data_IF_629447102022
#
_entry.id   IF_629447102022
#
_cell.length_a   1.000
_cell.length_b   1.000
_cell.length_c   1.000
_cell.angle_alpha   90.00
_cell.angle_beta   90.00
_cell.angle_gamma   90.00
#
_symmetry.space_group_name_H-M   'P 1'
#
loop_
_entity.id
_entity.type
_entity.pdbx_description
1 polymer ?
#
# COMPACT_ATOMS: atom_id res chain seq x y z
N UNK A 1 -15.38 -18.66 59.68
CA UNK A 1 -16.42 -19.69 58.89
C UNK A 1 -17.69 -18.66 58.07
N UNK A 2 -17.46 -18.45 57.10
CA UNK A 2 -18.33 -18.48 55.76
C UNK A 2 -18.43 -18.95 54.52
N UNK A 3 -19.53 -19.56 54.63
CA UNK A 3 -20.21 -20.40 53.43
C UNK A 3 -19.43 -20.13 51.57
N UNK A 4 -19.24 -21.50 51.03
CA UNK A 4 -19.03 -21.26 49.60
C UNK A 4 -20.14 -22.37 48.82
N UNK A 5 -20.87 -21.37 48.25
CA UNK A 5 -21.45 -21.53 47.24
C UNK A 5 -21.13 -22.49 46.30
N UNK A 6 -21.81 -23.50 46.49
CA UNK A 6 -21.36 -24.41 44.77
C UNK A 6 -23.04 -24.35 43.94
N UNK A 7 -22.76 -23.93 43.03
CA UNK A 7 -23.75 -24.17 41.53
C UNK A 7 -23.68 -25.55 40.92
N UNK A 8 -24.32 -25.86 41.03
CA UNK A 8 -24.62 -27.29 40.00
C UNK A 8 -25.15 -27.17 38.59
N UNK A 9 -24.75 -26.93 37.65
CA UNK A 9 -25.67 -27.06 36.38
C UNK A 9 -25.84 -28.08 35.68
N UNK A 10 -27.42 -28.90 35.99
CA UNK A 10 -27.52 -29.74 35.09
C UNK A 10 -27.90 -29.88 33.50
N UNK A 11 -27.08 -30.96 33.13
CA UNK A 11 -27.27 -31.08 31.37
C UNK A 11 -28.64 -31.81 31.68
N UNK A 12 -29.52 -31.40 30.80
CA UNK A 12 -30.62 -32.35 29.45
C UNK A 12 -29.92 -32.33 28.25
N UNK A 13 -29.91 -33.98 28.35
CA UNK A 13 -29.75 -34.74 26.83
C UNK A 13 -31.47 -34.41 26.40
N UNK A 14 -31.76 -34.19 24.91
CA UNK A 14 -32.46 -34.09 24.17
C UNK A 14 -32.18 -34.94 23.26
N UNK A 15 -32.26 -36.51 23.37
CA UNK A 15 -31.99 -37.52 22.10
C UNK A 15 -34.01 -37.35 21.23
N UNK A 16 -33.23 -37.44 19.80
CA UNK A 16 -34.27 -37.25 18.96
C UNK A 16 -33.92 -38.31 17.75
N UNK A 17 -34.27 -39.79 17.73
CA UNK A 17 -34.06 -40.54 16.44
C UNK A 17 -35.64 -41.39 15.50
N UNK A 18 -35.75 -41.61 14.25
CA UNK A 18 -36.06 -41.78 13.51
C UNK A 18 -36.60 -40.62 12.43
N UNK A 19 -36.18 -41.19 10.93
CA UNK A 19 -35.94 -42.46 10.80
C UNK A 19 -35.53 -42.34 9.28
N UNK A 20 -34.96 -43.35 8.82
CA UNK A 20 -34.45 -43.63 7.37
C UNK A 20 -35.47 -43.44 6.46
N UNK A 21 -34.73 -43.54 4.81
CA UNK A 21 -35.29 -43.81 3.60
C UNK A 21 -34.86 -43.55 2.73
N UNK A 22 -34.25 -45.10 2.12
CA UNK A 22 -32.74 -45.11 0.75
C UNK A 22 -33.27 -44.28 -0.07
N UNK A 23 -32.09 -43.52 -0.65
CA UNK A 23 -31.48 -43.48 -2.36
C UNK A 23 -30.20 -43.88 -2.31
N UNK A 24 -30.30 -44.72 -2.84
CA UNK A 24 -28.74 -45.37 -3.35
C UNK A 24 -28.58 -45.28 -5.22
N UNK A 25 -27.94 -44.18 -5.47
CA UNK A 25 -27.97 -44.03 -6.72
C UNK A 25 -25.95 -44.05 -7.17
N UNK A 26 -25.85 -45.13 -8.35
CA UNK A 26 -24.75 -45.42 -8.70
C UNK A 26 -23.30 -44.65 -8.81
N UNK A 27 -22.12 -44.46 -7.96
CA UNK A 27 -21.38 -44.09 -8.32
C UNK A 27 -20.49 -45.51 -9.64
N UNK A 28 -20.38 -45.09 -11.15
CA UNK A 28 -20.10 -45.66 -12.21
C UNK A 28 -19.32 -44.76 -13.17
N UNK A 29 -17.84 -44.70 -13.19
CA UNK A 29 -17.38 -44.17 -14.49
C UNK A 29 -17.37 -42.57 -15.15
N UNK A 30 -16.25 -41.84 -14.61
CA UNK A 30 -15.77 -40.70 -15.05
C UNK A 30 -14.27 -40.54 -14.84
N UNK A 31 -13.59 -41.80 -15.55
CA UNK A 31 -12.28 -41.59 -15.83
C UNK A 31 -12.05 -41.05 -17.00
N UNK A 32 -11.98 -39.34 -16.37
CA UNK A 32 -11.90 -38.65 -17.46
C UNK A 32 -10.42 -37.91 -17.60
N UNK A 33 -9.42 -37.95 -17.93
CA UNK A 33 -7.67 -37.46 -17.63
C UNK A 33 -8.11 -36.11 -17.89
N UNK A 34 -7.98 -35.28 -16.92
CA UNK A 34 -7.60 -33.94 -16.73
C UNK A 34 -6.30 -33.30 -16.01
N UNK A 35 -5.26 -34.14 -16.46
CA UNK A 35 -3.81 -33.76 -16.40
C UNK A 35 -2.78 -33.54 -17.29
N UNK A 36 -3.65 -32.29 -18.00
CA UNK A 36 -2.65 -31.69 -19.54
C UNK A 36 -3.30 -30.12 -19.52
N UNK A 37 -3.76 -29.45 -18.64
CA UNK A 37 -3.90 -28.31 -18.26
C UNK A 37 -3.70 -27.22 -16.87
N UNK A 38 -2.28 -27.25 -16.38
CA UNK A 38 -1.39 -26.69 -15.73
C UNK A 38 0.01 -26.82 -16.36
N UNK A 39 1.32 -25.76 -16.65
CA UNK A 39 2.42 -26.10 -17.15
C UNK A 39 2.41 -25.72 -18.96
N UNK A 40 2.03 -24.84 -19.42
CA UNK A 40 3.00 -23.78 -19.89
C UNK A 40 3.24 -22.59 -19.35
N UNK A 41 4.14 -22.62 -18.48
CA UNK A 41 4.87 -21.68 -17.86
C UNK A 41 5.54 -21.10 -19.36
N UNK A 42 5.16 -19.52 -19.96
CA UNK A 42 5.63 -19.42 -21.19
C UNK A 42 7.42 -19.16 -20.90
N UNK A 43 8.11 -19.56 -21.63
CA UNK A 43 9.55 -18.94 -21.85
C UNK A 43 9.09 -17.81 -22.36
N UNK A 44 8.56 -16.48 -21.31
CA UNK A 44 8.91 -15.65 -21.70
C UNK A 44 10.38 -15.08 -22.03
N UNK A 45 10.72 -14.24 -23.55
CA UNK A 45 11.79 -13.85 -23.71
C UNK A 45 12.27 -12.48 -22.48
N UNK A 46 13.80 -12.62 -22.52
CA UNK A 46 14.20 -11.56 -21.93
C UNK A 46 13.75 -9.73 -22.35
N UNK A 47 13.20 -10.02 -23.91
CA UNK A 47 12.55 -8.74 -24.45
C UNK A 47 11.22 -8.60 -23.90
N UNK A 48 10.23 -9.88 -23.75
CA UNK A 48 9.21 -9.88 -23.27
C UNK A 48 8.97 -9.46 -21.62
N UNK A 49 10.07 -9.68 -20.66
CA UNK A 49 9.53 -9.32 -19.43
C UNK A 49 10.27 -7.66 -19.17
N UNK A 50 11.24 -7.40 -20.40
CA UNK A 50 11.83 -6.00 -20.15
C UNK A 50 10.53 -4.78 -21.22
N UNK A 51 10.02 -5.44 -22.17
CA UNK A 51 8.62 -5.01 -22.52
C UNK A 51 7.35 -5.18 -21.43
N UNK A 52 7.07 -5.86 -20.78
CA UNK A 52 6.23 -5.98 -19.67
C UNK A 52 6.32 -5.03 -18.72
N UNK A 53 7.95 -4.73 -18.23
CA UNK A 53 8.49 -3.77 -17.25
C UNK A 53 8.81 -2.66 -17.81
N UNK A 54 8.83 -2.02 -19.20
CA UNK A 54 8.79 -0.72 -19.74
C UNK A 54 6.79 -0.59 -19.81
N UNK A 55 6.29 -1.51 -19.79
CA UNK A 55 5.10 -0.95 -19.80
C UNK A 55 4.04 -0.58 -18.28
N UNK A 56 4.94 -1.16 -17.48
CA UNK A 56 4.65 -1.10 -15.97
C UNK A 56 5.31 -0.04 -15.25
N UNK A 57 6.52 0.53 -15.61
CA UNK A 57 7.55 1.51 -15.32
C UNK A 57 7.57 3.10 -16.72
N UNK A 58 7.53 2.49 -17.69
CA UNK A 58 7.45 3.71 -18.76
C UNK A 58 6.15 4.58 -18.69
N UNK A 59 4.82 4.38 -17.88
CA UNK A 59 4.34 5.83 -17.76
C UNK A 59 4.48 6.01 -15.97
N UNK A 60 5.41 6.82 -15.31
CA UNK A 60 4.89 7.63 -14.18
C UNK A 60 4.30 8.76 -15.25
N UNK A 61 2.73 8.32 -15.31
CA UNK A 61 2.12 9.86 -15.81
C UNK A 61 1.44 10.81 -14.90
N UNK A 62 1.71 10.17 -13.56
CA UNK A 62 2.16 11.41 -12.54
C UNK A 62 2.26 12.90 -13.41
N UNK A 63 3.19 13.03 -14.20
CA UNK A 63 3.53 14.09 -14.37
C UNK A 63 5.06 13.88 -15.61
N UNK A 64 4.21 14.33 -17.05
CA UNK A 64 4.83 14.31 -18.45
C UNK A 64 5.94 15.85 -17.66
N UNK A 65 6.92 15.58 -17.32
CA UNK A 65 7.68 16.85 -17.22
C UNK A 65 9.30 16.68 -17.06
N UNK A 66 9.63 16.15 -18.53
CA UNK A 66 11.16 16.50 -19.10
C UNK A 66 11.57 17.70 -18.40
N UNK A 67 12.12 18.01 -17.09
CA UNK A 67 13.28 19.52 -16.80
C UNK A 67 14.45 18.24 -16.14
N UNK A 68 15.66 18.39 -17.50
CA UNK A 68 16.40 17.93 -16.99
C UNK A 68 17.51 18.72 -15.19
N UNK A 69 17.42 18.30 -14.70
CA UNK A 69 17.98 19.06 -13.22
C UNK A 69 19.52 19.62 -13.97
N UNK A 70 18.87 21.16 -14.26
CA UNK A 70 20.81 21.68 -13.85
C UNK A 70 21.64 21.11 -12.64
N UNK A 71 22.87 21.58 -12.77
CA UNK A 71 23.71 20.99 -11.58
C UNK A 71 23.72 22.11 -11.05
N UNK A 72 22.98 22.45 -9.92
CA UNK A 72 23.10 23.49 -8.60
C UNK A 72 24.33 23.25 -7.99
N UNK A 73 25.21 24.86 -8.03
CA UNK A 73 26.48 24.77 -7.41
C UNK A 73 26.48 24.96 -5.91
N UNK A 74 26.77 23.82 -5.25
CA UNK A 74 27.48 23.98 -3.99
C UNK A 74 29.25 23.33 -3.94
N UNK A 75 29.93 24.52 -2.80
CA UNK A 75 31.32 24.66 -2.94
C UNK A 75 31.69 23.73 -1.61
N UNK A 76 31.48 23.27 -1.05
CA UNK A 76 31.79 22.46 0.10
C UNK A 76 32.99 20.88 -0.20
N UNK A 77 33.94 21.02 0.25
CA UNK A 77 34.91 19.74 0.18
C UNK A 77 34.20 18.18 0.40
N UNK A 78 33.07 17.99 -0.29
CA UNK A 78 32.75 16.35 -0.41
C UNK A 78 33.89 15.78 -0.82
N UNK A 79 34.40 14.51 -0.57
CA UNK A 79 35.25 13.60 -1.20
C UNK A 79 34.18 13.09 -2.58
N UNK A 80 34.89 13.04 -3.78
CA UNK A 80 34.45 12.86 -4.96
C UNK A 80 33.76 11.22 -5.13
N UNK A 81 34.28 9.95 -4.35
CA UNK A 81 33.70 9.03 -3.91
C UNK A 81 33.01 8.81 -2.97
N UNK A 82 32.52 9.78 -2.37
CA UNK A 82 31.42 10.19 -1.32
C UNK A 82 30.24 10.63 -2.17
N UNK A 83 30.18 12.11 -3.19
CA UNK A 83 29.52 12.33 -4.24
C UNK A 83 28.75 11.13 -4.84
N UNK A 84 29.45 10.31 -5.38
CA UNK A 84 28.85 9.53 -6.31
C UNK A 84 28.80 8.22 -5.67
N UNK A 85 28.87 7.96 -4.69
CA UNK A 85 27.98 6.97 -3.69
C UNK A 85 26.71 7.46 -3.31
N UNK A 86 26.40 8.64 -3.11
CA UNK A 86 25.13 9.07 -2.68
C UNK A 86 24.21 9.52 -3.38
N UNK A 87 24.72 9.73 -4.58
CA UNK A 87 23.41 9.75 -6.21
C UNK A 87 23.15 8.81 -6.55
N UNK A 88 23.54 7.13 -5.68
CA UNK A 88 22.90 6.32 -6.13
C UNK A 88 21.54 5.76 -6.03
N UNK A 89 20.78 5.60 -6.52
CA UNK A 89 19.42 5.23 -6.87
C UNK A 89 19.41 3.96 -6.23
N UNK A 90 19.00 3.18 -5.32
CA UNK A 90 18.93 1.76 -5.10
C UNK A 90 17.94 1.18 -6.85
N UNK A 91 16.87 1.86 -6.52
CA UNK A 91 16.32 1.48 -8.14
C UNK A 91 16.83 1.54 -9.19
N UNK A 92 17.93 2.50 -9.85
CA UNK A 92 18.40 2.60 -10.88
C UNK A 92 19.59 1.64 -10.93
N UNK A 93 20.07 1.01 -9.78
CA UNK A 93 21.05 0.08 -9.70
C UNK A 93 20.56 -1.26 -9.78
N UNK A 94 19.31 -1.38 -9.79
CA UNK A 94 18.72 -3.03 -10.12
C UNK A 94 17.98 -2.76 -11.12
N UNK A 95 17.63 -1.68 -11.92
CA UNK A 95 17.15 -1.73 -13.04
C UNK A 95 18.07 -0.45 -13.80
N UNK A 96 19.46 -0.84 -14.67
CA UNK A 96 19.85 -0.08 -15.28
C UNK A 96 18.89 0.08 -16.72
N UNK A 97 19.25 1.78 -17.08
CA UNK A 97 18.86 2.44 -18.10
C UNK A 97 17.13 3.01 -17.51
N UNK A 98 16.67 2.54 -16.56
CA UNK A 98 15.35 2.90 -15.72
C UNK A 98 15.66 4.45 -14.77
N UNK A 99 14.92 5.16 -14.82
CA UNK A 99 15.15 6.13 -13.97
C UNK A 99 13.73 6.29 -12.95
N UNK A 100 14.21 6.91 -11.91
CA UNK A 100 13.51 7.17 -10.90
C UNK A 100 12.75 8.85 -10.96
N UNK A 101 11.48 9.23 -11.01
CA UNK A 101 10.81 10.33 -11.05
C UNK A 101 11.45 11.07 -10.60
N UNK A 102 11.93 12.43 -11.36
CA UNK A 102 12.42 13.51 -10.35
C UNK A 102 12.32 13.90 -8.94
N UNK A 103 10.83 13.97 -8.85
CA UNK A 103 10.22 14.61 -7.44
C UNK A 103 10.55 13.10 -6.59
N UNK A 104 10.65 11.84 -6.59
CA UNK A 104 11.56 11.45 -5.97
C UNK A 104 12.96 11.35 -5.46
N UNK A 105 13.35 12.47 -5.84
CA UNK A 105 14.88 12.89 -5.69
C UNK A 105 14.95 14.08 -4.59
N UNK A 106 15.80 13.88 -3.29
CA UNK A 106 15.88 14.84 -3.08
C UNK A 106 16.14 16.13 -3.39
N UNK A 107 16.18 17.14 -3.29
CA UNK A 107 16.69 18.83 -3.83
C UNK A 107 18.44 18.82 -2.99
N UNK A 108 18.37 18.27 -1.58
CA UNK A 108 19.53 18.70 -0.46
C UNK A 108 19.72 17.15 -0.12
N UNK A 109 20.72 16.64 -0.67
CA UNK A 109 20.73 15.43 0.03
C UNK A 109 21.65 16.07 1.19
N UNK A 110 21.21 15.59 2.50
CA UNK A 110 21.71 15.39 4.19
C UNK A 110 22.51 14.47 3.89
N UNK A 111 22.99 13.61 4.29
CA UNK A 111 23.99 12.55 5.01
C UNK A 111 23.92 12.16 6.36
N UNK A 112 22.89 11.15 6.56
CA UNK A 112 22.55 10.88 8.02
C UNK A 112 24.14 9.69 8.30
N UNK A 113 24.56 9.90 9.36
CA UNK A 113 25.26 8.46 9.55
C UNK A 113 24.00 7.05 8.93
N UNK A 114 24.63 5.98 8.64
CA UNK A 114 23.92 4.86 8.42
C UNK A 114 22.64 4.60 8.99
N UNK A 115 23.13 4.22 10.51
CA UNK A 115 22.65 3.50 11.69
C UNK A 115 21.18 4.93 12.21
N UNK A 116 21.11 5.91 11.24
CA UNK A 116 20.27 7.13 11.38
C UNK A 116 19.14 7.56 10.09
N UNK A 117 20.12 6.62 8.99
CA UNK A 117 19.05 6.91 6.97
C UNK A 117 17.42 6.36 7.64
N UNK A 118 16.73 6.84 6.91
CA UNK A 118 15.14 6.51 6.96
C UNK A 118 15.03 6.41 5.41
N UNK A 119 13.90 5.41 4.77
CA UNK A 119 13.65 5.68 3.61
C UNK A 119 11.87 5.47 3.93
N UNK A 120 11.77 6.67 3.46
CA UNK A 120 10.19 6.87 3.35
C UNK A 120 8.93 5.71 2.45
N UNK A 121 8.30 5.14 3.15
CA UNK A 121 7.48 4.40 2.52
C UNK A 121 6.20 4.91 2.20
N UNK A 122 5.60 5.51 0.98
CA UNK A 122 4.44 6.22 0.56
C UNK A 122 3.71 5.05 0.08
N UNK A 123 2.48 4.76 0.74
CA UNK A 123 1.46 4.04 0.26
C UNK A 123 0.49 5.08 -0.23
N UNK A 124 0.30 4.60 -1.34
CA UNK A 124 -0.58 5.82 -2.09
C UNK A 124 -2.08 6.23 -1.46
N UNK A 125 -2.29 7.49 -1.59
CA UNK A 125 -2.97 8.29 -0.75
C UNK A 125 -3.46 8.00 0.53
N UNK A 126 -2.02 8.05 0.96
CA UNK A 126 -1.98 7.75 2.80
C UNK A 126 -1.70 9.39 3.18
N UNK A 127 -1.53 10.70 2.15
CA UNK A 127 -0.79 11.93 2.17
C UNK A 127 0.58 11.99 1.98
N UNK A 128 0.96 10.65 1.50
CA UNK A 128 2.66 10.73 1.11
C UNK A 128 3.47 11.94 0.75
N UNK A 129 2.73 12.44 -0.33
CA UNK A 129 3.33 13.97 -0.71
C UNK A 129 3.10 14.61 0.09
N UNK A 130 2.41 15.14 0.65
CA UNK A 130 2.55 15.91 2.00
C UNK A 130 3.42 15.75 3.09
N UNK A 131 3.58 14.50 3.45
CA UNK A 131 4.56 13.79 4.09
C UNK A 131 5.82 14.48 3.29
N UNK A 132 6.46 14.16 2.26
CA UNK A 132 7.25 14.03 1.32
C UNK A 132 7.90 15.78 0.97
N UNK A 133 6.48 16.60 0.64
CA UNK A 133 7.18 18.04 1.00
C UNK A 133 7.80 18.45 2.15
N UNK A 134 7.02 18.18 3.22
CA UNK A 134 7.42 18.34 4.53
C UNK A 134 9.01 17.99 4.75
N UNK A 135 9.53 16.81 3.69
CA UNK A 135 10.45 15.97 4.62
C UNK A 135 12.08 16.31 3.46
N UNK A 136 11.11 17.72 2.34
CA UNK A 136 12.06 18.50 1.34
C UNK A 136 12.11 17.68 0.21
N UNK A 137 11.37 16.62 0.14
CA UNK A 137 11.26 16.21 -1.16
C UNK A 137 10.60 16.95 -2.76
N UNK A 138 10.69 17.60 -3.74
CA UNK A 138 9.70 18.17 -4.73
C UNK A 138 8.40 17.53 -5.36
N UNK A 139 7.97 16.92 -4.48
CA UNK A 139 6.91 16.07 -4.72
C UNK A 139 5.87 17.61 -5.43
N UNK A 140 4.73 16.71 -6.42
CA UNK A 140 3.78 17.75 -7.17
C UNK A 140 2.42 18.22 -6.01
N UNK A 141 2.58 19.56 -6.00
CA UNK A 141 2.14 20.90 -5.64
C UNK A 141 2.41 20.93 -4.33
N UNK A 142 3.95 20.61 -4.00
CA UNK A 142 4.79 21.53 -2.78
C UNK A 142 5.12 22.42 -3.03
N UNK A 143 4.22 23.88 -1.79
CA UNK A 143 4.84 24.97 -2.40
C UNK A 143 6.14 25.21 -2.45
N UNK A 144 7.09 26.60 -3.14
CA UNK A 144 8.71 26.29 -2.98
C UNK A 144 9.31 26.27 -1.50
N UNK A 145 10.19 25.47 -1.16
CA UNK A 145 11.11 25.58 -0.08
C UNK A 145 10.29 26.03 1.21
N UNK A 146 9.89 24.63 1.74
CA UNK A 146 9.58 24.44 3.12
C UNK A 146 9.53 22.96 4.19
N UNK A 147 10.91 22.80 3.77
CA UNK A 147 11.20 21.17 4.17
C UNK A 147 11.16 21.83 5.97
N UNK A 148 10.36 20.96 6.56
CA UNK A 148 9.73 21.42 8.01
C UNK A 148 11.37 21.21 8.76
N UNK A 149 11.65 21.87 9.59
CA UNK A 149 12.55 21.92 11.04
C UNK A 149 12.58 20.35 11.66
N UNK A 150 13.79 20.12 11.94
CA UNK A 150 14.33 18.85 12.60
C UNK A 150 15.53 17.82 11.90
N UNK A 151 15.41 16.76 12.46
CA UNK A 151 16.77 15.59 11.70
C UNK A 151 15.90 15.02 10.71
N UNK A 152 14.60 14.41 10.93
CA UNK A 152 13.90 14.05 10.58
C UNK A 152 13.68 13.82 8.89
N UNK A 153 13.52 15.14 8.72
CA UNK A 153 13.57 15.76 7.02
C UNK A 153 14.99 15.51 6.43
N UNK A 154 16.67 15.38 7.12
CA UNK A 154 17.72 15.59 6.88
C UNK A 154 17.71 13.75 6.57
N UNK A 155 17.16 13.11 7.58
CA UNK A 155 17.55 11.49 7.90
C UNK A 155 16.81 11.27 6.69
N UNK A 156 15.86 11.38 6.28
CA UNK A 156 15.15 10.85 4.93
C UNK A 156 15.61 11.19 3.98
N UNK A 157 16.42 10.24 3.38
CA UNK A 157 16.81 10.32 1.55
C UNK A 157 16.57 9.84 0.81
N UNK A 158 15.36 8.34 1.15
CA UNK A 158 15.11 7.47 0.13
C UNK A 158 13.73 7.53 -0.08
N UNK A 159 13.09 6.95 -0.81
CA UNK A 159 11.49 7.01 -1.22
C UNK A 159 11.67 5.72 -2.13
N UNK A 160 9.94 4.61 -0.92
CA UNK A 160 9.24 3.75 -2.01
C UNK A 160 8.09 4.10 -2.39
N UNK A 161 7.90 4.37 -3.46
CA UNK A 161 6.58 4.19 -3.66
C UNK A 161 5.69 3.79 -5.03
N UNK A 162 4.86 2.65 -4.69
CA UNK A 162 3.63 2.84 -6.13
C UNK A 162 4.84 1.77 -6.97
N UNK A 163 5.52 0.79 -6.43
CA UNK A 163 6.42 0.04 -7.42
C UNK A 163 8.04 0.34 -8.00
N UNK A 164 7.99 1.64 -7.06
CA UNK A 164 9.23 2.36 -7.44
C UNK A 164 9.77 2.11 -5.56
N UNK A 165 10.61 1.07 -5.62
CA UNK A 165 11.56 1.05 -4.39
C UNK A 165 12.79 1.55 -4.51
N UNK A 166 13.28 2.58 -4.12
CA UNK A 166 14.39 3.15 -3.57
C UNK A 166 14.80 3.29 -2.34
N UNK A 167 14.62 2.25 -1.63
CA UNK A 167 15.26 1.96 -0.50
C UNK A 167 16.15 1.55 -0.17
N UNK A 168 17.98 1.45 0.37
CA UNK A 168 18.54 0.62 0.81
C UNK A 168 17.71 -0.38 1.93
N UNK A 169 18.25 -1.67 1.47
CA UNK A 169 17.57 -2.59 2.61
C UNK A 169 17.97 -2.79 3.81
N UNK A 170 19.58 -1.74 4.22
CA UNK A 170 19.84 -1.72 5.42
C UNK A 170 19.92 -0.57 6.05
N UNK A 171 18.87 0.59 5.07
CA UNK A 171 18.26 1.91 5.80
C UNK A 171 18.17 1.38 7.38
N UNK A 172 18.34 2.32 8.40
CA UNK A 172 17.80 2.22 9.82
C UNK A 172 16.54 1.90 10.32
N UNK A 173 15.68 3.37 8.98
CA UNK A 173 13.80 2.94 9.81
C UNK A 173 13.69 3.13 8.18
N UNK A 174 12.34 2.11 8.31
CA UNK A 174 11.67 2.62 7.60
C UNK A 174 10.41 3.25 7.43
N UNK A 175 9.91 4.82 7.07
CA UNK A 175 9.27 5.38 7.29
C UNK A 175 7.55 5.63 6.94
N UNK A 176 7.04 4.57 7.41
CA UNK A 176 5.28 4.52 6.76
C UNK A 176 4.19 5.52 6.73
N UNK A 177 4.05 6.31 6.28
CA UNK A 177 2.86 7.29 5.88
C UNK A 177 1.21 5.84 5.83
N UNK A 178 0.68 6.52 6.47
CA UNK A 178 -0.39 5.31 6.80
C UNK A 178 -1.84 6.24 6.46
N UNK A 179 -3.09 6.16 6.67
CA UNK A 179 -4.37 6.20 6.82
C UNK A 179 -5.43 5.18 6.88
N UNK A 180 -6.73 5.79 7.11
CA UNK A 180 -7.47 4.62 7.26
C UNK A 180 -7.79 4.03 5.66
N UNK A 181 -7.83 2.39 6.16
CA UNK A 181 -7.65 2.09 4.87
C UNK A 181 -9.15 2.10 3.63
N UNK A 182 -10.33 2.11 4.39
CA UNK A 182 -11.35 2.64 4.02
C UNK A 182 -11.43 4.11 2.83
N UNK A 183 -11.27 5.07 4.03
CA UNK A 183 -10.53 6.69 3.29
C UNK A 183 -9.39 6.51 2.34
N UNK A 184 -8.77 5.59 2.18
CA UNK A 184 -7.25 5.53 1.46
C UNK A 184 -8.16 4.81 0.38
N UNK A 185 -9.19 3.49 -0.08
CA UNK A 185 -9.36 2.99 -0.88
C UNK A 185 -10.36 4.06 -1.62
N UNK A 186 -10.99 4.59 -1.14
CA UNK A 186 -11.95 5.97 -1.44
C UNK A 186 -11.49 7.04 -2.30
N UNK A 187 -10.37 7.23 -1.40
CA UNK A 187 -9.42 8.25 -2.19
C UNK A 187 -8.70 7.87 -3.82
N UNK A 188 -7.87 6.71 -3.51
CA UNK A 188 -7.26 5.95 -5.12
C UNK A 188 -8.37 5.52 -5.83
N UNK A 189 -9.22 4.92 -5.36
CA UNK A 189 -10.21 4.56 -6.75
C UNK A 189 -10.60 6.38 -7.03
N UNK A 190 -11.08 6.95 -6.86
CA UNK A 190 -11.19 8.48 -7.18
C UNK A 190 -9.79 9.12 -7.95
N UNK A 191 -8.54 8.66 -7.50
CA UNK A 191 -7.33 9.19 -7.83
C UNK A 191 -7.61 8.42 -9.37
N UNK A 192 -7.36 8.07 -9.56
CA UNK A 192 -6.98 6.57 -10.65
C UNK A 192 -8.33 6.99 -11.88
N UNK A 193 -9.33 7.92 -11.64
CA UNK A 193 -10.59 7.73 -12.79
C UNK A 193 -9.70 8.62 -13.53
N UNK A 194 -9.36 8.87 -14.63
CA UNK A 194 -8.98 9.85 -15.67
C UNK A 194 -9.87 11.04 -15.75
N UNK A 195 -9.69 12.24 -15.55
CA UNK A 195 -10.13 13.54 -15.20
C UNK A 195 -10.90 13.58 -16.73
N UNK A 196 -10.07 13.29 -17.94
CA UNK A 196 -10.78 12.89 -19.00
C UNK A 196 -10.38 11.64 -19.78
N UNK A 197 -10.63 11.44 -20.90
CA UNK A 197 -10.75 9.97 -21.58
C UNK A 197 -9.70 10.14 -22.52
N UNK A 198 -9.69 11.75 -22.98
CA UNK A 198 -8.35 11.57 -23.83
C UNK A 198 -6.92 11.60 -23.45
N UNK A 199 -7.21 12.55 -21.91
CA UNK A 199 -5.82 12.28 -21.48
C UNK A 199 -5.05 10.78 -20.88
N UNK A 200 -6.25 9.99 -20.95
CA UNK A 200 -5.78 8.61 -20.74
C UNK A 200 -5.85 7.82 -22.26
N UNK A 201 -6.11 8.20 -23.12
CA UNK A 201 -5.64 7.93 -24.64
C UNK A 201 -4.41 7.97 -25.31
N UNK A 202 -3.84 9.31 -24.10
CA UNK A 202 -2.98 10.14 -24.97
C UNK A 202 -1.59 9.34 -23.72
N UNK A 203 -2.10 8.80 -22.68
CA UNK A 203 -0.93 8.44 -22.12
C UNK A 203 0.00 7.09 -22.33
N UNK A 204 -0.47 5.98 -22.89
CA UNK A 204 -0.18 4.79 -23.02
C UNK A 204 -1.27 4.03 -23.24
N UNK A 205 -1.07 3.03 -24.76
CA UNK A 205 -2.27 1.92 -24.85
C UNK A 205 -2.25 1.05 -23.94
N UNK A 206 -1.43 0.83 -22.86
CA UNK A 206 -1.50 -0.43 -21.84
C UNK A 206 -2.08 0.63 -20.58
N UNK A 207 -1.99 1.78 -20.44
CA UNK A 207 -2.73 2.30 -19.34
C UNK A 207 -4.05 2.77 -19.85
N UNK A 208 -4.36 2.96 -20.74
CA UNK A 208 -5.61 3.23 -21.17
C UNK A 208 -6.82 2.07 -21.20
N UNK A 209 -5.98 0.60 -21.66
CA UNK A 209 -6.85 0.04 -21.41
C UNK A 209 -7.10 -1.09 -20.04
N UNK A 210 -5.95 -0.59 -19.52
CA UNK A 210 -5.99 -0.92 -17.55
C UNK A 210 -7.17 -0.05 -16.52
N UNK A 211 -7.28 1.39 -17.14
CA UNK A 211 -7.83 2.24 -16.35
C UNK A 211 -9.40 2.28 -17.36
N UNK A 212 -9.28 1.79 -18.24
CA UNK A 212 -11.12 1.90 -19.11
C UNK A 212 -12.05 0.71 -18.61
N UNK A 213 -10.85 -0.47 -18.19
CA UNK A 213 -11.63 -1.95 -17.80
C UNK A 213 -12.66 -1.54 -16.27
N UNK A 214 -11.69 -0.54 -15.56
CA UNK A 214 -12.43 -0.39 -14.48
C UNK A 214 -13.45 0.65 -14.48
N UNK A 215 -12.86 1.95 -15.02
CA UNK A 215 -13.68 3.50 -14.64
C UNK A 215 -14.40 3.44 -16.30
N UNK A 216 -14.57 3.09 -17.03
CA UNK A 216 -15.28 2.91 -17.94
C UNK A 216 -16.44 2.34 -18.00
N UNK A 217 -15.85 1.07 -18.71
CA UNK A 217 -16.67 -0.30 -19.07
C UNK A 217 -17.58 -0.60 -17.67
N UNK A 218 -17.30 -0.33 -16.50
CA UNK A 218 -17.68 -0.64 -14.76
C UNK A 218 -18.28 0.10 -14.21
N UNK A 219 -17.33 1.07 -13.42
CA UNK A 219 -17.66 1.78 -12.24
C UNK A 219 -17.23 2.95 -12.60
N UNK A 220 -18.13 4.36 -12.56
CA UNK A 220 -18.09 5.60 -13.09
C UNK A 220 -17.47 6.15 -11.01
N UNK A 221 -18.46 5.73 -9.99
CA UNK A 221 -17.63 5.54 -9.11
C UNK A 221 -17.69 4.82 -7.69
N UNK A 222 -16.84 4.91 -7.10
CA UNK A 222 -17.18 4.08 -5.83
C UNK A 222 -18.29 3.64 -5.48
N UNK A 223 -19.19 4.63 -4.83
CA UNK A 223 -20.60 3.53 -4.50
C UNK A 223 -20.83 2.99 -5.67
N UNK A 224 -20.80 3.03 -6.86
CA UNK A 224 -21.51 1.57 -8.42
C UNK A 224 -20.66 0.83 -7.94
N UNK A 225 -19.54 1.30 -7.55
CA UNK A 225 -18.67 -0.43 -7.66
C UNK A 225 -18.56 -1.04 -6.49
N UNK A 226 -19.21 -0.52 -5.30
CA UNK A 226 -19.53 -1.24 -3.99
C UNK A 226 -21.21 -1.91 -4.17
N UNK A 227 -21.76 -0.95 -4.93
CA UNK A 227 -23.66 -1.43 -4.62
C UNK A 227 -23.75 -2.85 -5.98
N UNK A 228 -23.29 -2.40 -6.82
CA UNK A 228 -23.67 -2.73 -8.15
C UNK A 228 -22.36 -3.89 -8.40
N UNK A 229 -20.99 -3.91 -7.74
CA UNK A 229 -19.63 -4.87 -8.18
C UNK A 229 -20.07 -5.54 -6.77
N UNK A 230 -19.96 -5.16 -5.59
CA UNK A 230 -19.44 -6.03 -4.75
C UNK A 230 -21.01 -6.62 -4.38
N UNK A 231 -21.70 -5.71 -3.98
CA UNK A 231 -22.63 -6.81 -3.76
C UNK A 231 -23.88 -7.72 -4.41
N UNK A 232 -24.21 -8.46 -3.86
CA UNK A 232 -24.53 -10.01 -3.72
C UNK A 232 -25.59 -10.04 -5.02
N UNK A 233 -26.55 -9.13 -4.68
CA UNK A 233 -27.38 -8.95 -5.62
C UNK A 233 -27.44 -7.39 -6.71
N UNK A 234 -26.25 -6.95 -6.98
CA UNK A 234 -25.43 -5.94 -7.56
C UNK A 234 -25.96 -6.33 -9.21
N UNK A 235 -26.00 -4.92 -9.87
CA UNK A 235 -26.75 -4.59 -11.35
C UNK A 235 -25.47 -4.75 -12.07
N UNK A 236 -24.20 -5.17 -11.94
CA UNK A 236 -23.03 -5.28 -12.55
C UNK A 236 -22.58 -6.64 -13.17
N UNK A 237 -22.39 -6.69 -14.48
CA UNK A 237 -22.06 -8.17 -14.97
C UNK A 237 -20.99 -8.77 -14.35
N UNK A 238 -20.95 -10.85 -14.40
CA UNK A 238 -20.13 -10.97 -14.20
C UNK A 238 -18.78 -10.79 -14.04
N UNK A 239 -18.00 -10.18 -14.86
CA UNK A 239 -16.63 -9.25 -15.58
C UNK A 239 -16.53 -8.44 -14.19
N UNK A 240 -17.10 -7.53 -14.77
CA UNK A 240 -17.38 -6.36 -13.51
C UNK A 240 -17.59 -6.50 -12.32
N UNK A 241 -18.21 -7.22 -11.76
CA UNK A 241 -18.27 -7.99 -10.46
C UNK A 241 -16.76 -8.50 -9.40
N UNK A 242 -16.42 -9.28 -10.89
CA UNK A 242 -14.70 -9.87 -10.68
C UNK A 242 -13.81 -8.49 -10.47
N UNK A 243 -13.96 -7.48 -11.39
CA UNK A 243 -12.94 -5.94 -11.75
C UNK A 243 -13.41 -5.81 -10.19
N UNK A 244 -14.06 -5.35 -9.78
CA UNK A 244 -14.56 -4.86 -8.44
C UNK A 244 -13.77 -5.47 -7.23
N UNK A 245 -14.48 -6.60 -7.23
CA UNK A 245 -13.09 -7.77 -6.16
C UNK A 245 -11.15 -7.05 -6.27
N UNK A 246 -10.72 -7.14 -7.54
CA UNK A 246 -9.38 -7.61 -7.65
C UNK A 246 -9.10 -5.95 -7.61
N UNK A 247 -10.06 -4.91 -7.74
CA UNK A 247 -9.44 -3.10 -7.49
C UNK A 247 -9.26 -3.38 -6.20
N UNK A 248 -10.22 -3.26 -5.08
CA UNK A 248 -10.31 -3.32 -4.08
C UNK A 248 -9.60 -4.46 -3.02
N UNK A 249 -9.07 -5.84 -3.80
CA UNK A 249 -8.01 -6.45 -2.93
C UNK A 249 -6.81 -6.21 -3.44
N UNK A 250 -6.89 -5.40 -4.17
CA UNK A 250 -5.27 -5.04 -5.10
C UNK A 250 -4.84 -6.40 -6.26
N UNK A 251 -5.32 -7.20 -6.86
CA UNK A 251 -4.88 -8.30 -6.71
C UNK A 251 -4.96 -8.01 -8.43
N UNK A 252 -5.48 -6.96 -9.27
CA UNK A 252 -4.96 -6.74 -10.58
C UNK A 252 -5.04 -5.18 -10.39
N UNK A 253 -3.65 -4.82 -11.53
CA UNK A 253 -3.36 -3.33 -11.40
C UNK A 253 -4.21 -2.83 -12.78
N UNK A 254 -5.74 -2.49 -12.15
CA UNK A 254 -6.16 -1.19 -12.77
C UNK A 254 -5.62 0.31 -12.36
N UNK A 255 -4.94 0.57 -11.27
CA UNK A 255 -4.71 1.64 -11.02
C UNK A 255 -3.66 1.34 -9.97
N UNK A 256 -2.16 2.42 -9.65
CA UNK A 256 -1.06 2.36 -9.15
C UNK A 256 -1.27 1.94 -7.30
N UNK A 257 -2.05 3.10 -7.22
CA UNK A 257 -2.14 3.44 -5.43
C UNK A 257 -3.00 2.40 -5.07
N UNK A 258 -4.46 2.10 -5.39
CA UNK A 258 -5.12 0.44 -5.99
C UNK A 258 -3.95 -0.60 -5.21
N UNK A 259 -3.56 -1.14 -6.36
CA UNK A 259 -2.57 -2.07 -6.37
C UNK A 259 -1.43 -2.23 -6.09
N UNK A 260 -0.25 -1.18 -5.13
CA UNK A 260 0.07 -1.30 -4.54
C UNK A 260 -0.25 -0.83 -3.05
N UNK A 261 -0.82 -1.72 -2.19
CA UNK A 261 -1.31 -1.62 -1.22
C UNK A 261 -0.23 -1.90 -0.23
N UNK A 262 -1.36 -1.72 1.50
CA UNK A 262 -0.21 -2.06 2.33
C UNK A 262 0.28 -3.10 2.54
N UNK A 263 -0.19 -4.42 1.90
CA UNK A 263 0.45 -5.82 2.07
C UNK A 263 2.14 -5.37 1.35
N UNK A 264 1.53 -5.19 -0.23
CA UNK A 264 2.76 -4.82 -0.92
C UNK A 264 3.73 -3.83 -0.45
N UNK A 265 3.43 -3.28 0.27
CA UNK A 265 4.82 -2.35 1.30
C UNK A 265 5.53 -2.93 2.23
N UNK A 266 4.19 -3.65 3.24
CA UNK A 266 5.12 -4.26 4.68
C UNK A 266 6.02 -5.17 3.93
N UNK A 267 5.53 -6.25 2.96
CA UNK A 267 5.96 -7.46 2.61
C UNK A 267 7.34 -6.95 1.50
N UNK A 268 7.63 -6.06 1.26
CA UNK A 268 8.29 -5.80 0.60
C UNK A 268 9.74 -5.03 0.80
N UNK A 269 9.43 -4.57 2.19
CA UNK A 269 10.79 -3.77 2.84
C UNK A 269 11.42 -4.97 3.80
N UNK A 270 12.87 -5.03 4.66
CA UNK A 270 13.72 -5.92 5.14
C UNK A 270 12.49 -6.56 6.23
N UNK A 271 12.81 -7.97 6.29
CA UNK A 271 12.14 -8.60 7.99
C UNK A 271 12.22 -8.58 8.82
N UNK A 272 13.69 -7.33 9.16
CA UNK A 272 14.30 -6.72 10.41
C UNK A 272 13.90 -5.32 10.40
N UNK A 273 13.33 -4.84 9.09
CA UNK A 273 12.63 -3.23 9.44
C UNK A 273 12.39 -2.82 10.40
N UNK A 274 12.98 -2.06 11.15
CA UNK A 274 12.52 -0.70 12.23
C UNK A 274 11.46 0.19 11.56
N UNK A 275 9.79 -0.17 11.83
CA UNK A 275 9.26 0.77 10.89
C UNK A 275 9.24 2.08 11.84
N UNK A 276 8.99 2.80 11.25
CA UNK A 276 7.96 4.44 11.85
C UNK A 276 7.06 4.58 11.24
N UNK A 277 6.19 5.24 11.90
CA UNK A 277 4.62 5.36 11.23
C UNK A 277 4.49 6.69 11.37
N UNK A 278 3.72 7.16 10.51
CA UNK A 278 3.07 8.85 10.43
C UNK A 278 1.50 8.02 10.21
N UNK A 279 0.81 8.47 10.75
CA UNK A 279 -0.85 8.78 10.45
C UNK A 279 -1.11 9.97 9.71
N UNK A 280 -2.29 9.77 8.60
CA UNK A 280 -2.91 10.94 8.33
C UNK A 280 -3.85 11.76 9.04
N UNK A 281 -4.04 11.24 10.22
CA UNK A 281 -5.35 11.28 10.92
C UNK A 281 -4.46 12.28 12.06
N UNK A 282 -3.49 11.85 12.27
CA UNK A 282 -2.60 12.37 13.92
C UNK A 282 -1.17 12.86 13.36
N UNK A 283 -1.30 13.66 11.76
CA UNK A 283 -0.06 13.62 11.04
C UNK A 283 0.92 14.69 12.34
N UNK A 284 0.93 15.44 12.59
CA UNK A 284 1.35 16.68 13.63
C UNK A 284 1.84 15.79 15.24
N UNK A 285 0.92 14.92 15.59
CA UNK A 285 1.51 14.22 17.19
C UNK A 285 2.36 13.21 16.25
N UNK A 286 2.24 12.63 15.17
CA UNK A 286 3.26 11.41 14.91
C UNK A 286 4.50 12.06 14.31
N UNK A 287 5.00 13.22 13.77
CA UNK A 287 5.99 13.31 13.20
C UNK A 287 6.48 13.99 14.36
N UNK A 288 6.04 14.81 15.47
CA UNK A 288 7.06 15.01 16.53
C UNK A 288 7.38 13.67 17.31
N UNK A 289 6.76 12.43 17.43
CA UNK A 289 7.00 11.07 17.94
C UNK A 289 8.27 10.44 16.81
N UNK A 290 7.90 10.95 15.50
CA UNK A 290 8.72 10.12 14.75
C UNK A 290 10.38 10.95 14.52
N UNK A 291 10.19 12.05 14.84
CA UNK A 291 11.26 13.07 15.20
C UNK A 291 12.16 12.60 16.02
N UNK A 292 11.08 12.60 17.04
CA UNK A 292 12.22 11.75 18.61
C UNK A 292 12.83 10.35 18.64
N UNK A 293 12.26 9.90 17.52
CA UNK A 293 12.53 8.54 17.48
C UNK A 293 13.81 8.03 17.01
N UNK A 294 14.03 9.18 15.80
CA UNK A 294 15.16 9.13 15.09
C UNK A 294 16.42 10.39 15.66
N UNK A 295 16.21 10.75 16.50
CA UNK A 295 16.71 10.98 17.51
C UNK A 295 16.95 12.76 17.63
N UNK A 296 15.69 13.27 16.99
CA UNK A 296 15.60 14.72 17.55
C UNK A 296 15.10 15.28 18.44
N UNK A 297 14.72 16.60 18.55
CA UNK A 297 13.87 17.07 19.89
C UNK A 297 12.79 16.71 19.80
N UNK A 298 11.79 16.43 20.40
CA UNK A 298 10.49 16.69 21.03
C UNK A 298 9.51 17.77 20.66
N UNK A 299 8.42 17.82 20.08
CA UNK A 299 8.06 18.71 19.75
C UNK A 299 8.72 20.20 18.51
N UNK A 300 9.16 19.39 17.54
CA UNK A 300 9.77 20.42 16.69
C UNK A 300 8.90 21.15 15.92
N UNK A 301 7.56 20.74 15.89
CA UNK A 301 6.83 21.76 14.94
C UNK A 301 6.06 23.13 15.95
N UNK A 302 6.63 22.88 17.37
CA UNK A 302 6.26 24.45 18.10
C UNK A 302 4.64 24.01 18.35
N UNK A 303 3.82 24.95 18.91
CA UNK A 303 2.58 24.66 19.25
C UNK A 303 1.48 25.19 18.06
N UNK A 304 2.55 25.84 17.18
CA UNK A 304 1.27 26.41 15.82
C UNK A 304 1.13 25.56 15.05
N UNK A 305 2.07 24.40 15.06
CA UNK A 305 1.07 23.36 14.00
C UNK A 305 1.28 23.50 12.28
N UNK A 306 1.79 24.69 12.26
CA UNK A 306 1.50 25.55 10.38
C UNK A 306 1.93 24.63 9.82
N UNK A 307 3.11 23.91 9.66
CA UNK A 307 4.11 23.47 8.96
C UNK A 307 4.19 22.01 7.77
N UNK A 308 3.26 21.34 8.44
CA UNK A 308 2.76 20.10 7.57
C UNK A 308 1.80 20.68 6.48
N UNK A 309 1.86 21.71 5.23
CA UNK A 309 1.00 21.90 4.75
C UNK A 309 0.23 20.38 4.07
N UNK A 310 -1.78 20.56 4.72
CA UNK A 310 -2.94 20.04 4.28
C UNK A 310 -3.13 19.86 2.74
N UNK A 311 -2.11 19.29 1.84
CA UNK A 311 -2.49 19.24 0.40
C UNK A 311 -3.42 18.22 0.05
N UNK A 312 -4.44 18.84 -0.37
CA UNK A 312 -5.41 17.58 -0.46
C UNK A 312 -5.28 18.64 -2.53
N UNK A 313 -4.16 17.41 -3.42
CA UNK A 313 -4.04 17.97 -4.75
C UNK A 313 -5.85 17.50 -5.06
N UNK A 314 -6.68 16.92 -5.23
CA UNK A 314 -7.78 16.77 -5.56
C UNK A 314 -9.23 17.64 -4.63
N UNK A 315 -9.58 18.43 -5.70
CA UNK A 315 -10.95 18.73 -5.27
C UNK A 315 -12.16 18.14 -5.81
N UNK A 316 -11.73 16.73 -4.88
CA UNK A 316 -12.85 16.11 -5.01
C UNK A 316 -14.17 16.04 -4.33
N UNK A 317 -15.73 15.78 -5.44
CA UNK A 317 -16.86 16.65 -4.92
C UNK A 317 -16.78 15.93 -3.74
N UNK A 318 -17.76 16.12 -2.76
CA UNK A 318 -18.50 15.25 -1.87
C UNK A 318 -19.24 13.94 -2.54
N UNK A 319 -19.89 13.97 -3.57
CA UNK A 319 -20.65 13.06 -4.50
C UNK A 319 -19.35 12.38 -5.22
N UNK A 320 -18.15 12.45 -5.17
CA UNK A 320 -17.36 11.61 -5.30
C UNK A 320 -16.74 10.29 -4.46
N UNK A 321 -16.86 11.43 -2.97
CA UNK A 321 -16.47 10.38 -1.75
C UNK A 321 -17.64 9.60 -0.80
N UNK A 322 -18.60 10.00 -1.63
CA UNK A 322 -19.82 9.61 -1.00
C UNK A 322 -20.26 7.63 -1.13
N UNK A 323 -20.18 6.96 -0.12
CA UNK A 323 -20.59 5.89 -0.14
C UNK A 323 -21.58 5.60 0.94
N UNK A 324 -23.04 5.01 0.63
CA UNK A 324 -23.82 4.22 1.78
C UNK A 324 -23.28 3.44 3.14
N UNK A 325 -23.91 3.51 3.91
CA UNK A 325 -23.77 2.41 4.88
C UNK A 325 -23.44 0.97 4.44
N UNK A 326 -24.56 0.55 3.43
CA UNK A 326 -24.54 -0.75 3.02
C UNK A 326 -23.07 -0.68 2.27
N UNK A 327 -23.32 0.05 1.41
CA UNK A 327 -21.72 -0.05 0.77
C UNK A 327 -20.56 0.39 0.93
N UNK A 328 -20.24 0.84 2.13
CA UNK A 328 -19.21 0.98 3.14
C UNK A 328 -19.26 -0.73 3.88
N UNK A 329 -19.91 -1.26 3.96
CA UNK A 329 -20.00 -2.86 4.86
C UNK A 329 -19.10 -3.49 3.69
N UNK A 330 -19.41 -3.51 2.89
CA UNK A 330 -18.97 -4.24 1.47
C UNK A 330 -17.82 -3.79 1.06
N UNK A 331 -17.23 -2.51 1.01
CA UNK A 331 -15.84 -2.21 0.85
C UNK A 331 -15.71 -2.72 2.06
N UNK A 332 -15.30 -2.26 3.20
CA UNK A 332 -14.82 -2.84 4.57
C UNK A 332 -14.49 -3.94 4.47
N UNK A 333 -15.46 -4.99 4.26
CA UNK A 333 -15.50 -6.92 3.88
C UNK A 333 -14.06 -7.18 3.02
N UNK A 334 -14.61 -6.62 1.65
CA UNK A 334 -13.62 -6.84 0.94
C UNK A 334 -11.88 -6.67 0.82
N UNK A 335 -12.18 -5.24 2.46
CA UNK A 335 -10.63 -4.44 2.68
C UNK A 335 -10.02 -5.46 4.03
N UNK A 336 -10.98 -6.94 4.15
CA UNK A 336 -10.57 -6.84 5.11
C UNK A 336 -8.84 -7.41 5.08
N UNK A 337 -8.46 -7.99 4.34
CA UNK A 337 -6.94 -8.55 4.22
C UNK A 337 -6.23 -7.18 4.82
N UNK A 338 -6.31 -6.09 4.00
CA UNK A 338 -5.62 -5.06 3.85
C UNK A 338 -5.52 -4.14 5.51
N UNK A 339 -7.04 -4.62 5.62
CA UNK A 339 -7.40 -3.55 6.99
C UNK A 339 -6.19 -4.33 8.43
N UNK A 340 -6.38 -5.53 8.08
CA UNK A 340 -5.15 -6.62 8.87
C UNK A 340 -4.15 -6.28 8.81
N UNK A 341 -3.41 -5.59 7.69
CA UNK A 341 -1.91 -5.35 7.53
C UNK A 341 -1.85 -3.73 7.97
N UNK A 342 -2.81 -2.87 7.90
CA UNK A 342 -2.84 -1.66 8.18
C UNK A 342 -2.57 -1.84 9.95
N UNK A 343 -3.39 -2.54 10.54
CA UNK A 343 -2.94 -3.19 12.21
C UNK A 343 -1.90 -3.44 12.23
N UNK A 344 -1.19 -4.30 11.46
CA UNK A 344 -0.25 -4.78 11.30
C UNK A 344 0.76 -3.76 11.76
N UNK A 345 1.07 -2.85 10.77
CA UNK A 345 1.72 -1.71 10.72
C UNK A 345 1.67 -0.99 11.55
N UNK A 346 1.05 -0.35 12.44
CA UNK A 346 0.63 0.24 13.67
C UNK A 346 0.95 -0.68 14.38
N UNK A 347 1.00 -1.45 14.50
CA UNK A 347 1.71 -2.74 16.10
C UNK A 347 2.93 -3.12 15.81
N UNK A 348 3.52 -2.79 14.91
CA UNK A 348 5.30 -2.60 14.78
C UNK A 348 6.10 -1.39 14.29
N UNK A 349 4.84 -0.49 14.69
CA UNK A 349 5.36 0.48 14.75
C UNK A 349 6.52 1.38 15.98
N UNK A 350 7.35 1.36 16.17
CA UNK A 350 8.94 1.79 16.67
C UNK A 350 8.28 3.09 17.58
N UNK A 351 7.65 4.01 16.71
CA UNK A 351 7.45 5.52 16.68
C UNK A 351 5.63 5.55 18.27
N UNK A 352 4.87 4.39 17.86
CA UNK A 352 3.80 4.77 18.23
C UNK A 352 3.19 3.95 19.51
N UNK A 353 2.75 4.57 20.56
CA UNK A 353 2.49 3.82 21.86
C UNK A 353 0.97 3.12 21.58
N UNK A 354 0.64 2.24 22.57
CA UNK A 354 -0.10 1.47 22.53
C UNK A 354 -1.87 2.66 22.53
N UNK A 355 -1.82 3.48 23.59
CA UNK A 355 -3.22 4.82 23.38
C UNK A 355 -2.94 5.29 21.98
N UNK A 356 -2.11 5.30 21.33
CA UNK A 356 -2.05 6.14 20.01
C UNK A 356 -2.77 4.78 18.63
N UNK A 357 -2.10 3.58 18.71
CA UNK A 357 -2.64 2.68 18.39
C UNK A 357 -4.14 1.98 18.62
N UNK A 358 -4.55 2.34 19.75
CA UNK A 358 -6.25 2.19 20.46
C UNK A 358 -6.86 2.90 19.51
N UNK A 359 -6.23 4.47 19.71
CA UNK A 359 -7.49 5.43 19.08
C UNK A 359 -7.53 5.59 18.27
N UNK A 360 -6.67 4.79 16.98
CA UNK A 360 -6.43 4.64 15.53
C UNK A 360 -7.89 3.46 14.83
N UNK A 361 -7.65 2.53 16.09
CA UNK A 361 -8.34 1.29 16.00
C UNK A 361 -10.08 1.32 15.96
N UNK A 362 -9.57 2.50 17.26
CA UNK A 362 -11.63 3.16 17.55
C UNK A 362 -11.50 4.19 16.08
N UNK A 363 -11.08 4.88 15.97
CA UNK A 363 -11.55 5.43 14.71
C UNK A 363 -11.68 4.45 12.97
N UNK A 364 -11.08 3.45 13.11
CA UNK A 364 -11.09 2.36 11.93
C UNK A 364 -12.48 1.62 12.25
N UNK A 365 -12.93 1.63 13.82
CA UNK A 365 -14.56 1.23 14.40
C UNK A 365 -15.86 1.77 14.02
N UNK A 366 -15.18 3.01 13.79
CA UNK A 366 -16.22 4.05 13.36
C UNK A 366 -16.62 3.50 11.75
N UNK A 367 -15.30 3.07 11.03
CA UNK A 367 -16.07 2.92 9.83
C UNK A 367 -16.22 1.59 9.24
N UNK A 368 -15.25 0.87 9.81
CA UNK A 368 -15.13 -0.57 9.28
C UNK A 368 -15.59 -1.36 10.91
N UNK A 369 -16.41 -1.99 11.60
CA UNK A 369 -16.64 -2.34 13.02
C UNK A 369 -16.42 -3.09 12.82
N UNK A 370 -16.81 -4.51 11.98
CA UNK A 370 -16.69 -5.35 12.05
C UNK A 370 -14.84 -6.51 12.10
N UNK A 371 -14.34 -5.61 10.86
CA UNK A 371 -13.00 -5.58 10.30
C UNK A 371 -11.81 -4.89 11.32
N UNK A 372 -12.11 -3.94 11.96
CA UNK A 372 -11.74 -3.49 13.29
C UNK A 372 -11.69 -4.27 14.49
N UNK A 373 -12.61 -5.44 14.91
CA UNK A 373 -12.35 -6.22 15.55
C UNK A 373 -12.04 -7.75 15.57
N UNK A 374 -12.02 -7.67 14.11
CA UNK A 374 -11.65 -9.42 13.68
C UNK A 374 -10.12 -9.20 14.06
N UNK A 375 -9.45 -10.36 14.23
CA UNK A 375 -7.99 -10.79 14.13
C UNK A 375 -7.46 -11.58 12.98
N UNK A 376 -8.59 -12.13 11.88
CA UNK A 376 -8.18 -12.57 10.86
C UNK A 376 -9.33 -12.31 9.98
N UNK A 377 -9.28 -12.61 8.16
CA UNK A 377 -10.40 -12.79 7.48
C UNK A 377 -10.69 -14.10 7.29
N UNK A 378 -11.99 -14.61 6.57
CA UNK A 378 -12.89 -15.35 6.20
C UNK A 378 -11.96 -15.69 4.66
N UNK A 379 -11.22 -14.58 3.93
CA UNK A 379 -10.78 -14.94 3.13
C UNK A 379 -8.81 -15.27 3.11
N UNK A 380 -8.34 -15.61 2.71
CA UNK A 380 -6.95 -16.27 2.92
C UNK A 380 -6.91 -14.38 2.35
N UNK A 381 -4.97 -14.51 2.79
CA UNK A 381 -4.31 -12.82 2.31
C UNK A 381 -3.68 -13.55 0.92
N UNK A 382 -4.03 -12.45 -0.12
CA UNK A 382 -3.12 -12.67 -1.35
C UNK A 382 -1.71 -13.26 -1.82
N UNK A 383 -1.53 -13.96 -2.38
CA UNK A 383 0.00 -14.63 -2.55
C UNK A 383 0.73 -13.47 -3.60
N UNK A 384 1.17 -12.27 -3.22
CA UNK A 384 2.21 -11.01 -3.84
C UNK A 384 3.15 -11.27 -3.98
N UNK A 385 4.00 -12.31 -3.96
CA UNK A 385 5.30 -13.20 -4.81
C UNK A 385 5.54 -12.63 -6.14
N UNK A 386 4.89 -12.94 -7.26
CA UNK A 386 5.11 -12.20 -8.54
C UNK A 386 4.93 -10.67 -8.41
N UNK A 387 3.52 -10.11 -7.64
CA UNK A 387 4.17 -8.52 -7.60
C UNK A 387 5.64 -8.50 -7.22
N UNK A 388 6.05 -8.74 -5.84
CA UNK A 388 6.86 -8.15 -5.53
C UNK A 388 8.05 -9.14 -6.08
N UNK A 389 8.42 -9.36 -6.61
CA UNK A 389 9.85 -9.91 -8.21
C UNK A 389 9.09 -9.19 -9.00
N UNK A 390 8.31 -8.61 -9.78
CA UNK A 390 8.53 -7.65 -10.50
C UNK A 390 8.97 -6.10 -9.96
N UNK A 391 8.33 -5.94 -8.86
CA UNK A 391 8.30 -4.56 -8.80
C UNK A 391 9.46 -4.09 -7.54
N UNK A 392 9.97 -5.04 -6.32
CA UNK A 392 10.85 -4.68 -5.45
C UNK A 392 11.98 -4.93 -5.76
N UNK A 393 12.58 -5.37 -6.93
CA UNK A 393 13.91 -5.23 -8.14
C UNK A 393 15.07 -6.21 -7.25
N UNK A 394 14.41 -7.36 -6.76
CA UNK A 394 15.18 -8.54 -6.53
C UNK A 394 16.36 -8.88 -7.64
N UNK A 395 17.24 -9.25 -7.30
CA UNK A 395 18.21 -9.92 -8.46
C UNK A 395 17.68 -11.04 -9.33
N UNK A 396 18.11 -11.02 -9.78
CA UNK A 396 17.46 -12.34 -11.07
C UNK A 396 18.01 -13.54 -10.18
N UNK A 397 16.88 -14.52 -9.84
CA UNK A 397 17.50 -15.96 -9.16
C UNK A 397 17.13 -14.96 -7.61
N UNK A 398 17.16 -14.36 -7.43
CA UNK A 398 16.49 -14.33 -5.43
C UNK A 398 15.45 -14.94 -5.76
N UNK A 399 15.69 -15.91 -4.30
CA UNK A 399 14.54 -17.15 -3.72
C UNK A 399 13.79 -16.08 -2.61
N UNK A 400 13.05 -15.31 -2.59
CA UNK A 400 12.23 -14.97 -1.59
C UNK A 400 11.03 -16.26 -0.63
N UNK A 401 11.31 -16.53 0.49
CA UNK A 401 10.79 -17.27 1.15
C UNK A 401 9.39 -17.38 0.97
N UNK A 402 8.72 -18.94 0.88
CA UNK A 402 7.70 -18.99 0.11
C UNK A 402 6.47 -17.93 1.04
N UNK A 403 5.61 -18.16 0.37
CA UNK A 403 3.86 -17.34 0.66
C UNK A 403 3.49 -18.27 2.00
N UNK A 404 3.52 -17.69 3.20
CA UNK A 404 2.81 -18.49 4.25
C UNK A 404 2.07 -18.45 4.58
N UNK A 405 1.26 -17.34 3.96
CA UNK A 405 -0.58 -17.42 4.41
C UNK A 405 -0.70 -16.20 5.57
N UNK A 406 0.16 -15.64 6.23
CA UNK A 406 0.46 -14.89 7.28
C UNK A 406 1.10 -13.63 6.71
N UNK A 407 0.33 -12.60 7.57
CA UNK A 407 0.76 -11.20 7.62
C UNK A 407 2.17 -11.12 7.98
N UNK A 408 3.38 -10.32 7.51
CA UNK A 408 4.66 -10.25 8.36
C UNK A 408 5.39 -9.46 7.60
N UNK A 409 6.37 -8.43 8.52
CA UNK A 409 7.23 -7.59 7.93
C UNK A 409 8.34 -8.80 7.07
N UNK A 410 8.48 -7.49 5.61
CA UNK A 410 9.15 -8.27 4.58
C UNK A 410 9.31 -9.60 4.42
N UNK A 411 9.88 -10.12 3.63
CA UNK A 411 9.91 -11.68 2.95
C UNK A 411 11.54 -11.99 2.85
N UNK A 412 11.82 -13.23 4.13
CA UNK A 412 13.17 -13.73 3.87
C UNK A 412 13.98 -13.83 2.60
N UNK A 413 15.01 -13.49 2.36
CA UNK A 413 15.78 -13.92 0.80
C UNK A 413 16.54 -15.12 1.32
N UNK A 414 17.05 -15.87 0.54
CA UNK A 414 17.34 -17.29 0.78
C UNK A 414 18.74 -17.19 -0.55
#
# INVERSE_FOLDING_TARGET
>A
MKSVRTIAITASLLTICFGVSYFVLPCNNLRGSNNDVMIKAAEMSEEDLVAAQKSNYGNSDDYDAHVDPEPFGYEDNIDEDQLQAYNLSPFEEHWPGYHIDPWMYKAVTWYPPKDKEVCLVHVGKSAGYTVACALGFPSPGCPEEKETLGVLPKYTTKWFHAGLYDCFDDSAFYFFVVRNPLDRAVSAFNYGKPTTWERARNSSEAYYKRVKALYFDCFDTIEQLAADGLAANGNATATCRLRASQAVEGSTRFENHLYYNYQYHLEAVPQDARIITIRTEHLIDDWNTAEFTVGGEKNVLGEDQTLIPRINVNDSTDKEKYLSDESRVLICEKLCNEIQVYKQILKVSVNLIEEQIEESLSELKLSCPNEAEAQSCGIPLPDITEKLLDNRGYDNGTLISEYSGNISVGRTLH
#
